data_IF_448623530538
#
_entry.id   IF_448623530538
#
_cell.length_a   1.000
_cell.length_b   1.000
_cell.length_c   1.000
_cell.angle_alpha   90.00
_cell.angle_beta   90.00
_cell.angle_gamma   90.00
#
_symmetry.space_group_name_H-M   'P 1'
#
loop_
_entity.id
_entity.type
_entity.pdbx_description
1 polymer ?
#
# COMPACT_ATOMS: atom_id res chain seq x y z
N UNK A 1 -3.73 5.85 21.21
CA UNK A 1 -3.41 5.54 20.01
C UNK A 1 -4.18 5.26 18.84
N UNK A 2 -4.48 6.39 18.24
CA UNK A 2 -5.28 6.69 16.67
C UNK A 2 -5.08 7.85 16.27
N UNK A 3 -4.51 7.55 14.69
CA UNK A 3 -4.68 8.16 13.69
C UNK A 3 -6.00 9.18 12.99
N UNK A 4 -5.61 10.36 13.81
CA UNK A 4 -7.12 10.80 13.86
C UNK A 4 -7.76 11.52 12.12
N UNK A 5 -6.59 11.49 11.30
CA UNK A 5 -6.45 11.74 10.09
C UNK A 5 -7.22 10.68 9.04
N UNK A 6 -7.05 9.32 9.85
CA UNK A 6 -7.26 8.90 8.81
C UNK A 6 -8.81 8.40 8.89
N UNK A 7 -9.97 8.22 7.77
CA UNK A 7 -11.43 7.97 7.59
C UNK A 7 -11.68 6.24 7.47
N UNK A 8 -12.44 5.91 7.04
CA UNK A 8 -12.68 4.69 6.38
C UNK A 8 -12.82 5.40 5.16
N UNK A 9 -13.08 4.65 4.23
CA UNK A 9 -13.40 4.87 2.89
C UNK A 9 -13.97 3.80 2.18
N UNK A 10 -14.89 3.92 1.01
CA UNK A 10 -15.29 2.67 -0.13
C UNK A 10 -13.55 2.64 -0.56
N UNK A 11 -12.89 1.99 -0.79
CA UNK A 11 -12.23 1.49 -1.68
C UNK A 11 -12.51 1.27 -2.95
N UNK A 12 -11.06 1.90 -3.96
CA UNK A 12 -11.68 2.41 -5.43
C UNK A 12 -12.22 1.53 -6.56
N UNK A 13 -11.59 0.05 -5.97
CA UNK A 13 -12.20 -1.23 -6.45
C UNK A 13 -13.24 -2.02 -6.15
N UNK A 14 -14.53 -1.04 -5.35
CA UNK A 14 -15.30 -1.74 -4.93
C UNK A 14 -15.53 -2.96 -3.95
N UNK A 15 -14.15 -3.53 -4.03
CA UNK A 15 -13.70 -5.03 -2.46
C UNK A 15 -13.63 -4.78 -1.63
N UNK A 16 -13.27 -5.10 -0.38
CA UNK A 16 -12.98 -4.58 0.47
C UNK A 16 -13.47 -3.74 1.42
N UNK A 17 -12.01 -3.30 2.59
CA UNK A 17 -11.86 -1.76 3.21
C UNK A 17 -10.82 -1.17 2.87
N UNK A 18 -11.34 0.43 2.56
CA UNK A 18 -10.69 1.39 2.24
C UNK A 18 -9.88 2.06 3.58
N UNK A 19 -8.90 2.68 3.65
CA UNK A 19 -8.48 3.67 4.75
C UNK A 19 -8.03 4.79 3.71
N UNK A 20 -8.66 6.51 4.12
CA UNK A 20 -8.37 6.93 3.23
C UNK A 20 -7.64 8.61 4.40
N UNK A 21 -6.31 9.06 3.89
CA UNK A 21 -6.11 10.25 4.49
C UNK A 21 -6.47 11.41 3.42
N UNK A 22 -7.69 12.18 4.29
CA UNK A 22 -8.48 13.37 3.47
C UNK A 22 -9.32 12.40 2.45
N UNK A 23 -8.92 13.40 1.21
CA UNK A 23 -9.33 12.46 -0.50
C UNK A 23 -8.71 11.52 -0.68
N UNK A 24 -7.65 10.95 -0.29
CA UNK A 24 -6.76 9.87 -0.91
C UNK A 24 -6.61 8.79 -0.21
N UNK A 25 -7.24 7.75 -0.91
CA UNK A 25 -6.65 6.20 -0.31
C UNK A 25 -5.58 5.93 -0.07
N UNK A 26 -4.72 5.55 1.40
CA UNK A 26 -3.45 5.26 2.11
C UNK A 26 -3.43 3.63 1.70
N UNK A 27 -4.46 2.84 2.56
CA UNK A 27 -4.68 1.80 2.45
C UNK A 27 -5.43 0.94 2.02
N UNK A 28 -5.78 -0.06 1.55
CA UNK A 28 -6.82 -0.80 0.66
C UNK A 28 -6.39 -2.75 1.32
N UNK A 29 -7.71 -3.27 2.05
CA UNK A 29 -7.41 -4.09 2.98
C UNK A 29 -8.56 -5.51 1.48
N UNK A 30 -7.44 -5.77 1.20
CA UNK A 30 -8.12 -7.04 0.17
C UNK A 30 -8.17 -8.24 1.35
N UNK A 31 -9.64 -8.48 1.62
CA UNK A 31 -9.54 -9.77 2.52
C UNK A 31 -9.10 -9.42 3.43
N UNK A 32 -8.49 -10.52 4.30
CA UNK A 32 -8.62 -11.72 5.85
C UNK A 32 -6.76 -11.22 6.41
N UNK A 33 -5.93 -10.93 5.08
CA UNK A 33 -4.17 -11.10 5.56
C UNK A 33 -3.25 -10.37 4.78
N UNK A 34 -4.31 -9.75 4.28
CA UNK A 34 -3.63 -8.47 3.01
C UNK A 34 -3.99 -7.36 2.99
N UNK A 35 -3.23 -6.48 2.87
CA UNK A 35 -3.49 -4.83 3.25
C UNK A 35 -2.67 -4.17 1.69
N UNK A 36 -2.90 -3.19 0.93
CA UNK A 36 -1.59 -2.83 -0.15
C UNK A 36 -1.80 -1.12 0.46
N UNK A 37 -0.99 -0.86 0.94
CA UNK A 37 -0.50 0.92 1.08
C UNK A 37 -0.04 1.75 -0.16
N UNK A 38 -0.39 2.74 -0.40
CA UNK A 38 -0.23 3.57 -0.92
C UNK A 38 1.18 4.28 -0.59
N UNK A 39 2.22 4.48 -1.42
CA UNK A 39 3.70 4.79 -1.15
C UNK A 39 3.76 5.45 -2.40
N UNK A 40 4.15 6.98 -2.31
CA UNK A 40 4.59 7.57 -3.00
C UNK A 40 6.20 7.00 -3.81
N UNK A 41 6.64 6.70 -5.23
CA UNK A 41 8.21 6.45 -5.22
C UNK A 41 9.00 6.46 -4.41
N UNK A 42 9.07 8.39 -4.01
CA UNK A 42 10.33 8.57 -2.75
C UNK A 42 10.30 7.91 -1.96
N UNK A 43 9.36 7.25 -0.90
CA UNK A 43 9.59 6.67 -0.13
C UNK A 43 9.81 5.25 -0.69
N UNK A 44 9.15 4.90 -1.41
CA UNK A 44 9.65 3.64 -2.10
C UNK A 44 10.85 2.94 -2.34
N UNK A 45 11.55 4.00 -3.03
CA UNK A 45 12.72 4.53 -2.96
C UNK A 45 13.66 4.26 -1.26
N UNK A 46 13.29 5.03 -0.91
CA UNK A 46 13.88 5.22 0.61
C UNK A 46 13.88 3.71 1.32
N UNK A 47 12.52 3.52 1.63
CA UNK A 47 12.09 2.03 1.83
C UNK A 47 12.74 0.66 1.81
N UNK A 48 13.11 1.06 -0.02
CA UNK A 48 13.74 -0.31 -0.52
C UNK A 48 14.60 -0.92 0.38
N UNK A 49 15.20 -0.50 0.67
CA UNK A 49 16.48 -1.43 1.37
C UNK A 49 15.82 -2.21 2.89
N UNK A 50 15.02 -1.50 3.34
CA UNK A 50 14.12 -2.21 4.96
C UNK A 50 13.25 -3.16 4.26
N UNK A 51 12.60 -2.81 2.74
CA UNK A 51 11.49 -3.58 2.41
C UNK A 51 12.14 -4.84 1.51
N UNK A 52 13.21 -5.06 1.12
CA UNK A 52 13.94 -5.94 0.84
C UNK A 52 14.37 -7.00 1.74
N UNK A 53 13.61 -7.04 3.12
CA UNK A 53 14.44 -7.52 4.06
C UNK A 53 13.03 -8.32 4.78
N UNK A 54 12.11 -7.57 3.83
CA UNK A 54 10.79 -9.03 4.49
C UNK A 54 10.08 -9.47 3.65
N UNK A 55 9.95 -10.50 3.77
CA UNK A 55 8.98 -11.50 3.07
C UNK A 55 7.86 -10.91 2.85
N UNK A 56 6.95 -10.62 4.00
CA UNK A 56 5.40 -10.17 4.32
C UNK A 56 5.26 -9.05 3.19
N UNK A 57 6.29 -8.30 2.55
CA UNK A 57 6.25 -7.31 1.43
C UNK A 57 6.30 -8.04 -0.14
N UNK A 58 5.19 -7.39 -0.88
CA UNK A 58 5.25 -7.43 -2.15
C UNK A 58 5.18 -6.33 -2.83
N UNK A 59 6.41 -5.71 -3.95
CA UNK A 59 6.41 -4.66 -4.52
C UNK A 59 5.78 -5.07 -6.32
N UNK A 60 4.86 -4.23 -6.27
CA UNK A 60 3.96 -4.54 -8.11
C UNK A 60 4.91 -3.62 -8.96
N UNK A 61 5.58 -4.08 -9.72
CA UNK A 61 6.37 -3.28 -10.58
C UNK A 61 5.76 -1.81 -11.38
N UNK A 62 5.99 -0.54 -11.71
CA UNK A 62 5.18 0.48 -12.10
C UNK A 62 3.78 0.68 -11.18
N UNK A 63 3.87 -0.04 -9.90
CA UNK A 63 2.46 0.44 -9.13
C UNK A 63 2.76 1.24 -8.00
N UNK A 64 2.51 1.99 -7.36
CA UNK A 64 2.44 2.81 -5.88
C UNK A 64 2.01 2.34 -5.25
N UNK A 65 1.55 1.32 -4.98
CA UNK A 65 0.65 0.22 -4.30
C UNK A 65 1.99 -0.79 -3.65
N UNK A 66 2.08 -1.33 -2.32
CA UNK A 66 2.95 -1.99 -1.85
C UNK A 66 2.11 -3.16 -1.24
N UNK A 67 2.15 -4.29 -0.95
CA UNK A 67 0.80 -5.05 -0.70
C UNK A 67 1.97 -5.99 0.71
N UNK A 68 1.31 -5.95 1.86
CA UNK A 68 1.41 -6.22 3.21
C UNK A 68 0.91 -7.66 3.39
N UNK A 69 1.44 -8.48 3.50
CA UNK A 69 0.91 -9.94 4.20
C UNK A 69 0.72 -9.86 5.40
N UNK A 70 -0.24 -9.96 6.45
CA UNK A 70 -0.74 -9.90 7.43
C UNK A 70 -0.93 -11.26 8.73
N UNK A 71 0.47 -12.06 8.57
CA UNK A 71 0.49 -12.95 9.15
C UNK A 71 0.90 -13.68 9.85
N UNK A 72 1.48 -12.67 11.11
CA UNK A 72 2.48 -12.44 12.07
C UNK A 72 1.64 -10.98 12.57
N UNK A 73 2.14 -11.05 14.11
CA UNK A 73 1.87 -9.62 14.92
C UNK A 73 2.55 -8.61 14.13
N UNK A 74 4.14 -8.90 14.01
CA UNK A 74 4.96 -8.21 13.39
C UNK A 74 4.79 -7.80 12.12
N UNK A 75 4.08 -8.29 11.51
CA UNK A 75 3.65 -7.79 10.11
C UNK A 75 2.48 -6.73 10.28
N UNK A 76 1.51 -6.60 11.30
CA UNK A 76 1.03 -5.91 11.67
C UNK A 76 1.67 -4.21 12.33
N UNK A 77 2.42 -4.63 12.96
CA UNK A 77 3.29 -3.12 13.29
C UNK A 77 4.23 -2.75 11.99
N UNK A 78 4.66 -3.62 11.32
CA UNK A 78 4.98 -2.75 10.11
C UNK A 78 4.30 -2.52 9.18
N UNK A 79 2.83 -2.55 9.17
CA UNK A 79 2.00 -2.12 8.39
C UNK A 79 1.45 -0.71 9.01
N UNK A 80 1.36 -0.93 10.49
CA UNK A 80 1.03 0.43 11.10
C UNK A 80 2.15 1.83 11.20
N UNK A 81 3.35 0.89 11.02
CA UNK A 81 4.37 1.86 10.26
C UNK A 81 4.62 2.44 8.97
N UNK A 82 4.22 1.80 8.37
CA UNK A 82 3.91 2.23 6.67
C UNK A 82 2.67 2.98 6.55
N UNK A 83 1.95 2.82 7.36
CA UNK A 83 0.70 3.94 7.50
C UNK A 83 0.77 5.53 8.25
N UNK A 84 1.88 5.25 9.63
CA UNK A 84 2.11 6.62 9.33
C UNK A 84 3.32 6.93 8.66
N UNK A 85 3.84 6.46 7.97
CA UNK A 85 4.78 7.25 7.33
C UNK A 85 3.89 7.66 5.91
N UNK A 86 2.78 7.06 5.27
CA UNK A 86 1.86 7.53 4.29
C UNK A 86 1.35 9.11 5.22
N UNK A 87 0.79 8.73 6.07
CA UNK A 87 0.24 9.72 6.43
C UNK A 87 1.01 11.25 6.55
N UNK A 88 2.40 10.85 7.10
CA UNK A 88 3.30 11.73 6.91
C UNK A 88 3.55 12.26 6.01
N UNK A 89 3.67 11.61 4.63
CA UNK A 89 3.89 12.19 3.29
C UNK A 89 2.66 12.64 2.92
N UNK A 90 1.71 12.37 3.12
CA UNK A 90 0.09 13.08 2.56
C UNK A 90 -0.42 14.75 3.18
N UNK A 91 0.20 14.89 4.53
CA UNK A 91 0.02 16.02 5.37
C UNK A 91 1.20 17.17 4.70
N UNK A 92 2.37 16.46 4.07
CA UNK A 92 3.71 17.40 3.39
C UNK A 92 3.46 17.81 2.21
N UNK A 93 2.09 17.32 1.43
CA UNK A 93 2.27 17.56 -0.08
C UNK A 93 0.77 18.34 -0.12
N UNK A 94 0.72 19.80 -0.29
CA UNK A 94 -0.15 19.67 -0.62
C UNK A 94 -1.18 19.12 -2.21
N UNK A 95 -2.47 18.80 -2.09
CA UNK A 95 -2.80 18.02 -2.82
C UNK A 95 -3.11 19.18 -4.01
N UNK A 96 -1.99 19.03 -5.03
CA UNK A 96 -1.85 19.81 -6.36
C UNK A 96 -2.62 19.06 -7.24
N UNK A 97 -3.81 19.62 -7.44
CA UNK A 97 -4.71 18.93 -8.52
C UNK A 97 -4.20 18.81 -9.96
N UNK A 98 -4.43 18.01 -10.73
CA UNK A 98 -3.88 17.30 -11.66
C UNK A 98 -2.12 17.28 -12.38
N UNK A 99 -1.53 16.19 -12.73
CA UNK A 99 -1.09 15.59 -13.57
C UNK A 99 -2.16 14.86 -13.87
N UNK A 100 -1.86 15.16 -15.63
CA UNK A 100 -2.50 14.30 -16.48
C UNK A 100 -1.73 12.73 -17.18
N UNK A 101 -1.44 11.94 -15.85
CA UNK A 101 -0.75 11.06 -16.20
C UNK A 101 -1.41 10.06 -15.66
N UNK A 102 -2.06 8.90 -16.88
CA UNK A 102 -2.44 7.36 -16.21
C UNK A 102 -3.12 7.06 -14.97
N UNK A 103 -4.11 7.38 -14.88
CA UNK A 103 -4.74 6.89 -14.25
C UNK A 103 -3.93 5.79 -13.00
N UNK A 104 -3.98 6.47 -11.76
CA UNK A 104 -2.96 5.16 -11.11
C UNK A 104 -3.75 3.85 -10.82
N UNK A 105 -3.72 2.03 -10.95
CA UNK A 105 -4.63 1.17 -10.49
C UNK A 105 -4.98 1.75 -9.25
N UNK A 106 -6.05 1.63 -8.98
CA UNK A 106 -6.87 1.83 -8.02
C UNK A 106 -6.29 1.01 -6.31
N UNK A 107 -5.60 -0.84 -6.58
CA UNK A 107 -5.02 -1.47 -5.91
C UNK A 107 -4.11 -2.13 -7.10
N UNK A 108 -3.48 -3.09 -6.54
CA UNK A 108 -2.47 -3.95 -6.90
C UNK A 108 -3.22 -5.23 -7.84
N UNK A 109 -4.59 -5.40 -7.56
CA UNK A 109 -5.59 -6.30 -7.76
C UNK A 109 -6.23 -5.85 -9.02
N UNK A 110 -6.26 -4.90 -9.59
CA UNK A 110 -7.39 -3.98 -10.24
C UNK A 110 -6.75 -3.98 -12.01
N UNK A 111 -4.95 -4.38 -11.62
CA UNK A 111 -4.80 -4.72 -13.60
C UNK A 111 -3.73 -5.97 -13.13
N UNK A 112 -3.89 -6.52 -12.28
CA UNK A 112 -2.87 -8.04 -12.32
C UNK A 112 -3.59 -9.61 -12.53
N UNK A 113 -3.33 -10.08 -13.60
CA UNK A 113 -2.64 -11.38 -13.61
C UNK A 113 -1.83 -11.26 -12.72
N UNK A 114 -2.21 -11.42 -11.27
CA UNK A 114 -1.08 -11.93 -10.49
C UNK A 114 0.20 -12.82 -11.23
N UNK A 115 1.38 -12.51 -11.68
CA UNK A 115 2.13 -13.31 -11.18
C UNK A 115 2.50 -13.75 -10.46
N UNK A 116 2.14 -14.87 -9.75
CA UNK A 116 2.02 -15.74 -8.78
C UNK A 116 3.50 -15.97 -8.92
N UNK A 117 4.42 -15.23 -8.22
CA UNK A 117 5.92 -15.85 -7.76
C UNK A 117 5.66 -17.56 -6.92
N UNK A 118 4.88 -18.53 -7.47
CA UNK A 118 4.64 -19.76 -7.33
C UNK A 118 6.02 -19.97 -7.08
N UNK A 119 6.92 -20.50 -6.14
CA UNK A 119 8.43 -20.69 -5.81
C UNK A 119 9.11 -21.73 -6.88
N UNK A 120 10.44 -20.47 -7.18
CA UNK A 120 11.27 -22.10 -7.39
C UNK A 120 11.95 -22.13 -6.12
N UNK A 121 11.29 -23.95 -5.69
CA UNK A 121 12.48 -24.34 -4.83
C UNK A 121 13.63 -24.71 -5.26
N UNK A 122 14.46 -24.62 -3.91
CA UNK A 122 15.69 -24.72 -4.37
C UNK A 122 16.09 -26.57 -4.93
N UNK A 123 17.15 -26.27 -5.62
CA UNK A 123 17.50 -28.01 -5.80
C UNK A 123 18.86 -27.84 -6.05
#
# INVERSE_FOLDING_TARGET
MGWPALSEGHPACGVGLGLNAGPQEIVHFHGAHEADVHLTRSMITKLRPALAGSTAIRLSAGSDWVTVRLDTSSDVDLLATLVSAALQAATRTPVDVADGARRPDPCTHHGSRVAIVAGLACA
#
